data_IF_672815891282
#
_entry.id   IF_672815891282
#
_cell.length_a   1.000
_cell.length_b   1.000
_cell.length_c   1.000
_cell.angle_alpha   90.00
_cell.angle_beta   90.00
_cell.angle_gamma   90.00
#
_symmetry.space_group_name_H-M   'P 1'
#
loop_
_entity.id
_entity.type
_entity.pdbx_description
1 polymer ?
#
# COMPACT_ATOMS: atom_id res chain seq x y z
N UNK A 1 -16.68 17.81 -72.07
CA UNK A 1 -17.13 18.28 -71.14
C UNK A 1 -16.31 16.83 -69.82
N UNK A 2 -15.73 17.13 -68.97
CA UNK A 2 -14.98 16.72 -68.02
C UNK A 2 -15.83 17.22 -66.80
N UNK A 3 -17.01 16.35 -66.29
CA UNK A 3 -17.01 16.80 -64.91
C UNK A 3 -16.07 15.99 -63.34
N UNK A 4 -15.16 16.89 -62.61
CA UNK A 4 -14.85 16.36 -61.57
C UNK A 4 -16.11 15.88 -60.54
N UNK A 5 -16.12 14.92 -60.15
CA UNK A 5 -17.14 14.73 -58.29
C UNK A 5 -15.53 14.93 -57.56
N UNK A 6 -16.23 16.25 -57.00
CA UNK A 6 -15.33 16.37 -55.51
C UNK A 6 -15.91 15.02 -54.30
N UNK A 7 -14.76 14.28 -53.66
CA UNK A 7 -15.27 13.49 -53.33
C UNK A 7 -14.77 14.47 -51.66
N UNK A 8 -15.90 14.57 -50.67
CA UNK A 8 -15.84 14.95 -49.81
C UNK A 8 -15.41 14.47 -48.57
N UNK A 9 -14.02 14.39 -47.84
CA UNK A 9 -13.81 13.33 -47.06
C UNK A 9 -14.35 13.81 -45.85
N UNK A 10 -15.14 13.28 -44.70
CA UNK A 10 -15.90 13.99 -43.75
C UNK A 10 -14.68 13.42 -42.67
N UNK A 11 -13.81 13.67 -42.27
CA UNK A 11 -12.99 13.31 -40.92
C UNK A 11 -14.02 13.48 -39.64
N UNK A 12 -14.23 12.39 -39.16
CA UNK A 12 -15.24 12.54 -37.98
C UNK A 12 -14.39 12.64 -36.61
N UNK A 13 -13.94 13.39 -35.95
CA UNK A 13 -13.10 13.65 -35.22
C UNK A 13 -13.80 12.91 -33.92
N UNK A 14 -13.23 11.77 -33.35
CA UNK A 14 -13.66 11.36 -31.77
C UNK A 14 -13.05 11.77 -31.24
N UNK A 15 -13.87 12.82 -30.29
CA UNK A 15 -13.65 13.29 -29.18
C UNK A 15 -14.01 12.29 -28.19
N UNK A 16 -12.73 11.82 -27.86
CA UNK A 16 -12.29 11.03 -26.70
C UNK A 16 -12.65 11.75 -25.41
N UNK A 17 -14.21 11.95 -24.72
CA UNK A 17 -13.66 12.28 -23.34
C UNK A 17 -13.34 11.72 -22.14
N UNK A 18 -11.79 11.57 -21.53
CA UNK A 18 -11.35 11.48 -20.99
C UNK A 18 -12.44 12.09 -19.56
N UNK A 19 -13.20 11.30 -18.77
CA UNK A 19 -13.97 11.27 -17.90
C UNK A 19 -12.94 11.41 -16.62
N UNK A 20 -12.66 12.26 -16.30
CA UNK A 20 -11.61 12.41 -14.74
C UNK A 20 -12.02 11.49 -13.75
N UNK A 21 -11.27 10.31 -13.59
CA UNK A 21 -11.95 9.60 -12.05
C UNK A 21 -12.01 10.37 -10.98
N UNK A 22 -12.97 11.01 -10.16
CA UNK A 22 -13.08 11.58 -9.21
C UNK A 22 -12.24 11.21 -7.74
N UNK A 23 -11.01 11.48 -7.90
CA UNK A 23 -10.25 10.83 -6.95
C UNK A 23 -10.85 11.13 -5.45
N UNK A 24 -11.95 10.29 -4.49
CA UNK A 24 -12.11 10.71 -3.25
C UNK A 24 -11.01 10.32 -2.06
N UNK A 25 -10.77 11.46 -1.98
CA UNK A 25 -10.19 11.32 -0.62
C UNK A 25 -10.80 10.88 0.14
N UNK A 26 -11.13 9.15 0.61
CA UNK A 26 -11.62 8.92 1.51
C UNK A 26 -10.84 7.84 2.70
N UNK A 27 -11.14 7.26 3.76
CA UNK A 27 -10.25 6.46 4.49
C UNK A 27 -10.66 5.34 3.86
N UNK A 28 -9.37 4.51 3.40
CA UNK A 28 -10.07 3.09 3.10
C UNK A 28 -9.92 2.20 4.70
N UNK A 29 -11.22 1.74 4.93
CA UNK A 29 -11.64 1.61 6.38
C UNK A 29 -11.72 -0.31 6.74
N UNK A 30 -12.32 -1.15 5.41
CA UNK A 30 -12.16 -2.24 5.61
C UNK A 30 -11.63 -3.23 4.27
N UNK A 31 -12.19 -4.37 4.74
CA UNK A 31 -11.63 -5.03 3.20
C UNK A 31 -12.16 -4.99 1.98
N UNK A 32 -13.63 -4.13 2.18
CA UNK A 32 -14.67 -4.03 0.85
C UNK A 32 -13.91 -3.02 0.21
N UNK A 33 -13.16 -2.12 0.89
CA UNK A 33 -12.26 -0.67 0.63
C UNK A 33 -11.39 -1.19 -0.48
N UNK A 34 -10.29 -1.74 0.48
CA UNK A 34 -9.26 -2.12 0.23
C UNK A 34 -9.34 -2.88 -0.81
N UNK A 35 -10.17 -3.98 -1.57
CA UNK A 35 -10.24 -4.56 -2.38
C UNK A 35 -10.55 -3.73 -3.91
N UNK A 36 -11.68 -2.39 -3.48
CA UNK A 36 -12.15 -1.43 -4.89
C UNK A 36 -10.72 -1.61 -5.06
N UNK A 37 -9.72 -0.86 -4.52
CA UNK A 37 -8.69 -0.12 -5.14
C UNK A 37 -7.69 -1.27 -5.98
N UNK A 38 -7.18 -0.57 -7.16
CA UNK A 38 -6.09 -1.02 -8.11
C UNK A 38 -4.79 -1.87 -7.35
N UNK A 39 -4.50 -2.62 -8.21
CA UNK A 39 -3.10 -3.35 -7.61
C UNK A 39 -2.20 -2.15 -7.44
N UNK A 40 -1.87 -1.13 -8.49
CA UNK A 40 -1.34 0.02 -8.44
C UNK A 40 -1.40 0.97 -7.35
N UNK A 41 -2.91 1.15 -7.01
CA UNK A 41 -3.43 2.15 -5.86
C UNK A 41 -3.44 1.47 -4.71
N UNK A 42 -3.41 0.27 -4.31
CA UNK A 42 -2.95 -0.60 -3.01
C UNK A 42 -1.29 -0.29 -3.14
N UNK A 43 -0.65 -0.31 -3.84
CA UNK A 43 0.85 -0.19 -3.90
C UNK A 43 1.48 1.07 -3.79
N UNK A 44 1.28 1.64 -3.74
CA UNK A 44 0.98 3.23 -3.63
C UNK A 44 0.54 3.70 -2.23
N UNK A 45 -0.61 3.84 -1.90
CA UNK A 45 -1.07 3.27 -0.52
C UNK A 45 -0.29 2.48 0.58
N UNK A 46 0.14 1.50 0.39
CA UNK A 46 1.46 0.59 1.21
C UNK A 46 2.46 1.63 1.44
N UNK A 47 3.15 2.00 -0.02
CA UNK A 47 4.34 2.50 0.13
C UNK A 47 4.01 3.21 0.96
N UNK A 48 3.00 4.71 0.94
CA UNK A 48 2.80 5.57 2.06
C UNK A 48 2.90 5.66 3.21
N UNK A 49 2.15 4.56 3.67
CA UNK A 49 1.53 3.60 4.71
C UNK A 49 3.15 3.26 5.16
N UNK A 50 3.87 2.73 4.80
CA UNK A 50 4.97 1.60 4.99
C UNK A 50 6.11 3.30 5.79
N UNK A 51 6.35 4.17 4.75
CA UNK A 51 7.26 5.40 5.23
C UNK A 51 6.29 5.82 6.38
N UNK A 52 5.39 5.94 6.45
CA UNK A 52 4.96 7.02 7.61
C UNK A 52 4.79 6.17 8.79
N UNK A 53 4.42 5.00 8.92
CA UNK A 53 4.68 3.43 10.12
C UNK A 53 6.22 4.08 10.84
N UNK A 54 7.15 3.58 9.62
CA UNK A 54 8.26 3.48 10.19
C UNK A 54 9.22 4.42 10.10
N UNK A 55 8.99 5.60 9.64
CA UNK A 55 9.27 6.77 10.63
C UNK A 55 9.91 6.88 11.79
N UNK A 56 11.27 6.89 11.73
CA UNK A 56 11.60 6.90 13.83
C UNK A 56 11.51 8.81 13.98
N UNK A 57 10.67 9.15 14.86
CA UNK A 57 10.64 10.42 15.44
C UNK A 57 11.49 10.69 16.64
N UNK A 58 12.01 12.14 17.16
CA UNK A 58 12.49 11.73 18.29
C UNK A 58 11.92 12.01 19.41
N UNK A 59 10.19 11.78 19.86
CA UNK A 59 9.90 11.46 20.30
C UNK A 59 9.36 10.20 20.88
N UNK A 60 10.14 9.32 19.31
CA UNK A 60 9.34 7.67 19.27
C UNK A 60 9.97 7.42 20.77
N UNK A 61 9.34 6.43 21.72
CA UNK A 61 9.55 5.77 23.15
C UNK A 61 10.58 4.65 22.38
N UNK A 62 11.95 4.20 23.48
CA UNK A 62 12.86 3.36 22.40
C UNK A 62 12.13 2.46 22.11
N UNK A 63 10.79 1.15 23.02
CA UNK A 63 10.54 0.24 22.15
C UNK A 63 10.00 0.49 21.29
N UNK A 64 9.36 1.50 20.86
CA UNK A 64 8.49 1.98 19.40
C UNK A 64 9.69 2.34 18.36
N UNK A 65 10.66 2.93 18.48
CA UNK A 65 11.95 3.59 17.71
C UNK A 65 12.50 2.00 17.30
N UNK A 66 12.95 1.10 18.67
CA UNK A 66 13.54 -0.30 18.00
C UNK A 66 12.19 -1.14 17.09
N UNK A 67 11.38 -1.17 17.44
CA UNK A 67 10.24 -2.04 16.63
C UNK A 67 10.54 -1.73 15.39
N UNK A 68 9.99 0.13 14.78
CA UNK A 68 10.56 0.59 13.70
C UNK A 68 11.51 0.11 13.25
N UNK A 69 13.03 0.20 13.78
CA UNK A 69 14.19 0.20 13.36
C UNK A 69 14.33 -1.72 12.54
N UNK A 70 13.84 -2.67 13.76
CA UNK A 70 13.42 -4.02 13.17
C UNK A 70 12.84 -4.62 12.06
N UNK A 71 11.95 -3.29 11.75
CA UNK A 71 10.63 -3.74 10.32
C UNK A 71 11.46 -2.92 9.30
N UNK A 72 12.55 -1.75 9.31
CA UNK A 72 13.11 -1.22 8.15
C UNK A 72 14.08 -2.40 7.70
N UNK A 73 14.96 -3.12 8.61
CA UNK A 73 15.54 -3.74 8.21
C UNK A 73 14.84 -4.85 7.97
N UNK A 74 14.41 -5.91 8.45
CA UNK A 74 13.76 -6.88 8.50
C UNK A 74 13.15 -6.88 6.39
N UNK A 75 12.58 -5.62 6.09
CA UNK A 75 12.03 -5.69 4.71
C UNK A 75 13.19 -5.02 4.03
N UNK A 76 14.36 -4.82 4.37
CA UNK A 76 15.35 -4.30 3.36
C UNK A 76 16.07 -6.12 3.26
N UNK A 77 16.16 -6.52 4.03
CA UNK A 77 17.35 -7.78 3.95
C UNK A 77 15.92 -8.79 3.19
N UNK A 78 14.97 -8.98 3.10
CA UNK A 78 13.93 -9.34 2.52
C UNK A 78 13.68 -8.77 1.03
N UNK A 79 14.22 -7.53 0.63
CA UNK A 79 13.88 -6.93 -0.80
C UNK A 79 12.56 -6.71 -0.71
N UNK A 80 11.71 -6.30 0.09
CA UNK A 80 10.40 -5.95 0.27
C UNK A 80 9.76 -4.73 -0.69
N UNK A 81 8.98 -5.47 -1.83
CA UNK A 81 8.58 -4.23 -2.49
C UNK A 81 6.90 -4.00 -2.21
N UNK A 82 6.63 -2.31 -1.94
CA UNK A 82 5.03 -1.98 -1.87
C UNK A 82 3.46 -3.31 -2.25
N UNK A 83 4.48 -3.48 -3.64
CA UNK A 83 3.46 -4.33 -4.54
C UNK A 83 3.61 -5.88 -3.14
N UNK A 84 4.27 -6.45 -2.82
CA UNK A 84 4.67 -7.43 -1.69
C UNK A 84 3.75 -7.09 -0.44
N UNK A 85 4.37 -6.08 -0.02
CA UNK A 85 3.34 -5.62 1.09
C UNK A 85 1.96 -5.53 1.24
N UNK A 86 1.48 -5.13 -0.68
CA UNK A 86 -0.18 -4.81 -0.57
C UNK A 86 -0.68 -6.44 -0.80
N UNK A 87 0.42 -7.55 -1.25
CA UNK A 87 -0.51 -8.78 -0.98
C UNK A 87 -0.40 -9.37 -0.22
N UNK A 88 0.59 -8.97 0.87
CA UNK A 88 0.45 -9.45 2.28
C UNK A 88 -1.03 -9.14 3.02
N UNK A 89 -1.32 -7.35 2.99
CA UNK A 89 -2.53 -7.31 3.11
C UNK A 89 -3.98 -8.11 2.90
N UNK A 90 -3.38 -7.78 1.31
CA UNK A 90 -4.92 -9.01 0.62
C UNK A 90 -4.85 -10.40 1.17
N UNK A 91 -3.95 -11.08 1.10
CA UNK A 91 -3.66 -12.19 1.47
C UNK A 91 -4.25 -12.27 3.29
N UNK A 92 -4.09 -11.32 3.73
CA UNK A 92 -4.86 -11.51 5.56
C UNK A 92 -5.95 -11.40 5.41
N UNK A 93 -6.33 -10.86 4.44
CA UNK A 93 -7.76 -10.30 4.47
C UNK A 93 -8.68 -11.45 3.82
N UNK A 94 -8.09 -12.79 3.45
CA UNK A 94 -8.69 -13.94 3.19
C UNK A 94 -9.53 -14.56 4.73
N UNK A 95 -9.07 -13.92 5.22
CA UNK A 95 -9.76 -14.75 6.64
C UNK A 95 -11.22 -13.68 7.19
N UNK A 96 -12.14 -14.19 7.49
CA UNK A 96 -12.84 -13.51 7.40
C UNK A 96 -13.14 -12.64 8.50
N UNK A 97 -12.67 -13.11 9.28
CA UNK A 97 -12.22 -12.53 10.98
C UNK A 97 -11.52 -11.06 10.61
N UNK A 98 -11.02 -10.78 9.66
CA UNK A 98 -10.20 -9.06 9.37
C UNK A 98 -11.11 -8.44 8.07
N UNK A 99 -12.73 -9.19 7.83
CA UNK A 99 -13.18 -7.80 7.31
C UNK A 99 -13.46 -6.64 7.37
N UNK A 100 -13.64 -6.33 8.97
CA UNK A 100 -14.13 -5.06 9.01
C UNK A 100 -12.80 -4.33 9.07
N UNK A 101 -11.25 -4.82 9.55
CA UNK A 101 -10.04 -4.11 9.93
C UNK A 101 -9.64 -3.49 8.86
N UNK A 102 -9.51 -1.82 8.82
CA UNK A 102 -8.52 -1.24 8.14
C UNK A 102 -6.96 -1.30 7.46
N UNK A 103 -6.92 -1.29 6.71
CA UNK A 103 -5.51 -1.87 5.84
C UNK A 103 -4.23 -1.33 6.54
N UNK A 104 -4.60 -0.24 7.50
CA UNK A 104 -3.23 0.05 7.72
C UNK A 104 -3.31 -0.87 9.45
N UNK A 105 -4.38 -1.20 9.98
CA UNK A 105 -3.78 -1.76 11.65
C UNK A 105 -4.08 -3.46 10.68
N UNK A 106 -4.37 -3.98 9.30
CA UNK A 106 -3.49 -5.25 8.75
C UNK A 106 -2.29 -5.15 7.94
N UNK A 107 -1.77 -4.18 8.13
CA UNK A 107 -0.04 -3.65 7.59
C UNK A 107 0.43 -3.85 9.13
N UNK A 108 -0.13 -3.44 10.19
CA UNK A 108 0.55 -3.70 11.93
C UNK A 108 0.73 -4.95 11.72
N UNK A 109 -0.73 -5.61 12.10
CA UNK A 109 -0.77 -7.08 11.94
C UNK A 109 0.54 -7.83 10.79
N UNK A 110 0.63 -8.19 9.94
CA UNK A 110 0.97 -8.56 8.80
C UNK A 110 2.79 -8.06 9.13
N UNK A 111 3.26 -7.05 9.52
CA UNK A 111 4.95 -6.55 9.60
C UNK A 111 5.17 -7.18 11.38
N UNK A 112 4.17 -7.25 12.01
CA UNK A 112 5.07 -7.67 13.57
C UNK A 112 4.85 -9.29 13.03
N UNK A 113 3.94 -10.52 12.12
CA UNK A 113 4.08 -11.45 11.63
C UNK A 113 5.09 -11.82 11.44
N UNK A 114 5.71 -11.07 10.10
CA UNK A 114 6.56 -11.19 9.33
C UNK A 114 8.16 -10.96 9.87
N UNK A 115 8.43 -9.84 10.72
CA UNK A 115 9.55 -9.21 11.23
C UNK A 115 9.34 -9.47 12.35
N UNK A 116 9.03 -10.48 13.06
CA UNK A 116 9.12 -10.51 14.81
C UNK A 116 10.31 -10.53 14.76
N UNK A 117 10.92 -11.61 14.47
CA UNK A 117 12.60 -12.05 14.79
C UNK A 117 13.48 -10.90 14.71
N UNK A 118 13.22 -9.91 13.27
CA UNK A 118 14.32 -8.79 13.74
C UNK A 118 13.96 -8.04 14.34
N UNK A 119 12.56 -7.79 14.52
CA UNK A 119 12.28 -6.58 16.18
C UNK A 119 12.80 -7.10 17.69
N UNK A 120 12.71 -8.50 17.65
CA UNK A 120 12.85 -8.55 18.62
C UNK A 120 14.96 -8.71 18.74
N UNK A 121 15.64 -8.92 18.14
CA UNK A 121 16.27 -9.21 18.09
C UNK A 121 17.17 -7.43 18.15
N UNK A 122 16.63 -6.30 17.74
CA UNK A 122 16.87 -5.17 17.78
C UNK A 122 16.32 -4.74 19.46
N UNK A 123 15.38 -5.36 19.99
CA UNK A 123 15.14 -5.03 21.39
C UNK A 123 16.20 -5.68 22.74
N UNK A 124 16.53 -7.08 22.12
CA UNK A 124 17.67 -7.67 22.32
C UNK A 124 19.01 -6.89 22.93
N UNK A 125 19.35 -6.01 21.99
CA UNK A 125 20.60 -5.16 22.08
C UNK A 125 20.57 -4.28 22.64
N UNK A 126 19.34 -4.01 23.28
CA UNK A 126 19.10 -3.16 24.36
C UNK A 126 18.55 -3.38 25.72
N UNK A 127 18.25 -5.09 25.79
CA UNK A 127 17.89 -5.75 27.21
C UNK A 127 16.57 -5.47 27.28
N UNK A 128 15.99 -5.13 26.20
CA UNK A 128 13.89 -5.56 26.21
C UNK A 128 13.30 -7.00 26.28
N UNK A 129 12.44 -7.03 26.86
CA UNK A 129 11.64 -8.54 26.13
C UNK A 129 11.18 -8.42 24.69
N UNK A 130 11.05 -9.70 24.23
CA UNK A 130 10.93 -9.98 23.21
C UNK A 130 9.08 -9.40 22.84
N UNK A 131 8.40 -9.25 21.87
CA UNK A 131 7.33 -8.78 22.01
C UNK A 131 6.62 -10.01 21.71
#
# INVERSE_FOLDING_TARGET
>A
MKAFVSAGLKLAALVSMVIPAVAHAGYVNDRRGWLALTPEARSGYVQGLNDSINYIFTDDSLPTALSKKGRQRCLADQRTTSAILADRITSGYKDERFAGVAPTAMYIIKMIDTCRADINAERANFGLPPM
#
